data_IF_058629811307
#
_entry.id   IF_058629811307
#
_cell.length_a   1.000
_cell.length_b   1.000
_cell.length_c   1.000
_cell.angle_alpha   90.00
_cell.angle_beta   90.00
_cell.angle_gamma   90.00
#
_symmetry.space_group_name_H-M   'P 1'
#
loop_
_entity.id
_entity.type
_entity.pdbx_description
1 polymer ?
#
# COMPACT_ATOMS: atom_id res chain seq x y z
N UNK A 1 6.74 14.99 -7.97
CA UNK A 1 4.99 15.55 -9.12
C UNK A 1 4.02 13.86 -8.67
N UNK A 2 4.70 12.53 -9.28
CA UNK A 2 4.35 11.50 -8.85
C UNK A 2 3.97 10.94 -7.69
N UNK A 3 5.08 10.51 -6.72
CA UNK A 3 5.02 10.41 -5.65
C UNK A 3 3.71 11.01 -4.55
N UNK A 4 3.16 12.34 -5.18
CA UNK A 4 2.05 12.93 -4.08
C UNK A 4 0.83 12.19 -4.68
N UNK A 5 0.68 11.85 -6.09
CA UNK A 5 -0.43 11.64 -6.94
C UNK A 5 -0.62 10.00 -5.88
N UNK A 6 0.33 9.28 -5.83
CA UNK A 6 0.12 8.04 -5.34
C UNK A 6 -0.52 8.37 -3.69
N UNK A 7 0.31 9.27 -3.16
CA UNK A 7 -0.22 9.52 -1.78
C UNK A 7 -1.69 9.66 -1.67
N UNK A 8 -2.42 10.69 -2.41
CA UNK A 8 -3.53 11.21 -2.72
C UNK A 8 -4.36 9.81 -3.33
N UNK A 9 -4.17 8.71 -3.34
CA UNK A 9 -4.51 7.57 -3.54
C UNK A 9 -4.77 7.10 -2.27
N UNK A 10 -3.48 6.56 -1.56
CA UNK A 10 -3.55 5.98 -0.08
C UNK A 10 -4.62 6.94 0.74
N UNK A 11 -5.04 8.13 0.74
CA UNK A 11 -5.42 8.42 1.39
C UNK A 11 -7.18 8.31 1.47
N UNK A 12 -7.47 7.56 0.09
CA UNK A 12 -8.79 6.96 0.17
C UNK A 12 -8.85 5.71 0.89
N UNK A 13 -7.90 5.74 1.26
CA UNK A 13 -7.85 3.98 1.90
C UNK A 13 -7.68 3.93 3.73
N UNK A 14 -6.76 4.83 4.19
CA UNK A 14 -6.50 5.92 5.26
C UNK A 14 -6.60 7.35 5.88
N UNK A 15 -6.44 7.49 6.72
CA UNK A 15 -6.36 9.21 6.99
C UNK A 15 -4.80 9.66 6.58
N UNK A 16 -4.49 10.81 6.47
CA UNK A 16 -3.44 11.54 6.07
C UNK A 16 -2.33 11.10 7.25
N UNK A 17 -2.89 11.23 7.97
CA UNK A 17 -1.82 10.87 9.45
C UNK A 17 -1.81 9.32 9.75
N UNK A 18 -2.02 8.01 9.00
CA UNK A 18 -1.93 7.24 8.84
C UNK A 18 -0.85 6.93 7.98
N UNK A 19 -0.99 7.44 6.80
CA UNK A 19 -0.02 7.57 5.40
C UNK A 19 1.33 7.90 5.91
N UNK A 20 2.91 7.11 5.96
CA UNK A 20 4.13 7.44 6.38
C UNK A 20 4.77 7.54 5.34
N UNK A 21 5.08 8.46 4.48
CA UNK A 21 6.12 8.36 3.30
C UNK A 21 7.73 7.72 3.69
N UNK A 22 8.30 6.65 3.44
CA UNK A 22 9.07 6.21 3.87
C UNK A 22 10.75 6.37 2.80
N UNK A 23 10.41 6.73 1.25
CA UNK A 23 11.11 6.89 0.20
C UNK A 23 10.10 7.65 -0.54
N UNK A 24 10.88 7.93 -1.82
CA UNK A 24 10.57 8.59 -3.11
C UNK A 24 9.39 7.40 -3.82
N UNK A 25 9.43 6.29 -3.86
CA UNK A 25 8.84 5.38 -4.50
C UNK A 25 7.51 4.25 -3.13
N UNK A 26 8.42 4.32 -1.93
CA UNK A 26 7.57 3.47 -0.91
C UNK A 26 6.88 4.61 0.38
N UNK A 27 5.90 3.97 0.60
CA UNK A 27 4.94 4.50 2.21
C UNK A 27 4.64 3.59 2.86
N UNK A 28 4.11 3.43 3.69
CA UNK A 28 3.60 2.77 4.96
C UNK A 28 2.15 3.37 5.35
N UNK A 29 1.54 2.60 5.12
CA UNK A 29 0.34 2.82 5.48
C UNK A 29 -0.51 1.91 7.12
N UNK A 30 -0.76 2.64 8.03
CA UNK A 30 -1.60 2.33 8.38
C UNK A 30 -2.90 1.80 8.45
N UNK A 31 -3.63 0.58 8.45
CA UNK A 31 -4.83 0.22 7.96
C UNK A 31 -5.93 -0.60 9.21
N UNK A 32 -5.21 -0.66 10.37
CA UNK A 32 -5.26 -2.08 11.60
C UNK A 32 -6.85 -1.36 11.51
N UNK A 33 -7.56 -0.11 11.68
CA UNK A 33 -8.78 -0.09 11.97
C UNK A 33 -9.63 0.11 10.67
N UNK A 34 -9.15 0.40 9.59
CA UNK A 34 -9.62 1.16 8.08
C UNK A 34 -10.05 -0.22 7.55
N UNK A 35 -9.34 -1.24 7.00
CA UNK A 35 -9.46 -1.96 5.86
C UNK A 35 -10.69 -3.17 5.86
N UNK A 36 -11.14 -2.99 7.30
CA UNK A 36 -12.56 -4.04 6.85
C UNK A 36 -13.56 -3.44 6.16
N UNK A 37 -13.34 -2.08 6.17
CA UNK A 37 -14.92 -0.92 5.02
C UNK A 37 -14.48 -1.34 4.01
N UNK A 38 -13.02 -2.22 3.46
CA UNK A 38 -12.97 -2.16 1.42
C UNK A 38 -13.03 -3.17 0.97
N UNK A 39 -13.03 -4.14 2.15
CA UNK A 39 -12.76 -6.01 1.71
C UNK A 39 -13.13 -7.02 2.98
N UNK A 40 -12.76 -8.20 2.88
CA UNK A 40 -13.70 -9.51 3.19
C UNK A 40 -12.09 -9.38 3.76
N UNK A 41 -10.63 -9.28 3.41
CA UNK A 41 -9.53 -10.24 4.03
C UNK A 41 -8.38 -8.78 3.58
N UNK A 42 -8.01 -8.80 4.38
CA UNK A 42 -6.61 -7.85 3.92
C UNK A 42 -5.90 -8.23 2.51
N UNK A 43 -5.95 -9.28 2.07
CA UNK A 43 -5.24 -9.50 1.09
C UNK A 43 -6.20 -9.35 -0.46
N UNK A 44 -7.39 -8.69 -0.31
CA UNK A 44 -8.24 -8.26 -1.18
C UNK A 44 -8.23 -6.89 -1.01
N UNK A 45 -8.48 -6.21 -0.11
CA UNK A 45 -7.40 -4.59 0.22
C UNK A 45 -6.59 -4.32 -0.56
N UNK A 46 -5.37 -5.17 -0.06
CA UNK A 46 -4.14 -4.90 -0.77
C UNK A 46 -4.24 -5.12 -2.54
N UNK A 47 -5.09 -5.89 -3.04
CA UNK A 47 -5.39 -5.78 -3.94
C UNK A 47 -5.90 -5.12 -5.09
N UNK A 48 -7.22 -4.79 -4.06
CA UNK A 48 -7.71 -3.35 -4.38
C UNK A 48 -7.12 -2.00 -4.44
N UNK A 49 -5.97 -1.68 -3.41
CA UNK A 49 -5.63 -0.63 -3.80
C UNK A 49 -3.87 -0.54 -5.22
N UNK A 50 -3.74 -1.82 -5.23
CA UNK A 50 -2.80 -2.44 -6.30
C UNK A 50 -3.86 -1.56 -7.86
N UNK A 51 -5.19 -2.35 -7.77
CA UNK A 51 -5.69 -2.22 -8.67
C UNK A 51 -6.39 -0.30 -9.17
N UNK A 52 -6.61 -0.10 -8.10
CA UNK A 52 -6.82 1.70 -8.16
C UNK A 52 -5.44 2.52 -8.27
N UNK A 53 -4.40 1.90 -7.70
CA UNK A 53 -3.01 3.03 -8.28
C UNK A 53 -2.78 2.69 -10.03
N UNK A 54 -3.11 1.32 -10.34
CA UNK A 54 -3.53 0.71 -11.97
C UNK A 54 -4.37 1.46 -12.55
N UNK A 55 -5.47 1.34 -12.33
CA UNK A 55 -6.36 2.28 -13.16
C UNK A 55 -6.09 4.05 -12.95
N UNK A 56 -5.74 4.78 -12.26
CA UNK A 56 -5.96 5.94 -11.86
C UNK A 56 -4.39 6.45 -12.66
N UNK A 57 -3.20 5.84 -11.98
CA UNK A 57 -1.97 6.21 -12.59
C UNK A 57 -1.72 5.25 -14.10
N UNK A 58 -1.96 4.37 -14.18
CA UNK A 58 -1.28 3.59 -15.16
C UNK A 58 0.11 2.63 -14.52
N UNK A 59 0.50 2.77 -13.08
CA UNK A 59 1.22 1.98 -12.59
C UNK A 59 0.98 0.44 -11.93
N UNK A 60 1.90 0.22 -11.90
CA UNK A 60 2.10 -1.27 -11.29
C UNK A 60 2.85 -1.12 -9.46
N UNK A 61 2.28 -1.34 -8.80
CA UNK A 61 2.91 -1.15 -7.43
C UNK A 61 2.42 -2.90 -6.73
N UNK A 62 3.58 -3.13 -5.90
CA UNK A 62 3.96 -4.26 -4.79
C UNK A 62 3.65 -3.61 -3.57
N UNK A 63 3.00 -4.62 -2.93
CA UNK A 63 2.51 -4.56 -1.42
C UNK A 63 2.48 -5.31 -0.24
N UNK A 64 3.31 -5.31 0.88
CA UNK A 64 3.56 -6.13 1.95
C UNK A 64 2.78 -5.74 2.67
N UNK A 65 2.57 -6.81 3.67
CA UNK A 65 1.51 -6.77 4.81
C UNK A 65 1.71 -7.51 5.91
N UNK A 66 2.08 -6.68 7.22
CA UNK A 66 1.93 -7.18 8.42
C UNK A 66 1.73 -6.69 9.19
N UNK A 67 2.18 -7.22 10.77
CA UNK A 67 1.65 -6.55 12.11
C UNK A 67 2.29 -5.41 12.89
N UNK A 68 3.81 -4.68 11.76
CA UNK A 68 3.92 -3.60 11.69
C UNK A 68 4.51 -3.53 10.86
N UNK A 69 5.42 -1.96 10.72
CA UNK A 69 6.44 -1.36 9.45
C UNK A 69 7.01 -2.31 9.07
N UNK A 70 8.16 -3.05 10.25
CA UNK A 70 9.43 -3.73 9.42
C UNK A 70 8.52 -5.20 9.18
N UNK A 71 7.84 -5.55 9.71
CA UNK A 71 7.98 -7.03 9.11
C UNK A 71 6.86 -6.79 7.31
N UNK A 72 5.98 -5.93 7.27
CA UNK A 72 5.02 -5.08 6.14
C UNK A 72 6.57 -5.11 5.00
N UNK A 73 7.51 -4.36 5.76
CA UNK A 73 8.57 -4.18 4.38
C UNK A 73 9.19 -5.12 4.47
N UNK A 74 9.71 -5.85 4.95
CA UNK A 74 10.14 -7.47 4.97
C UNK A 74 9.31 -8.35 3.89
N UNK A 75 8.06 -8.47 4.39
CA UNK A 75 7.59 -8.85 3.16
C UNK A 75 7.47 -8.19 1.56
N UNK A 76 7.56 -6.85 1.78
CA UNK A 76 7.44 -6.65 0.53
C UNK A 76 8.82 -6.99 -0.04
N UNK A 77 9.90 -6.79 0.71
CA UNK A 77 11.44 -7.07 -0.18
C UNK A 77 11.55 -8.42 -0.51
N UNK A 78 11.19 -9.79 0.01
CA UNK A 78 10.76 -11.01 0.00
C UNK A 78 9.83 -11.36 -1.27
N UNK A 79 8.85 -10.84 -1.59
CA UNK A 79 8.26 -10.88 -2.48
C UNK A 79 8.56 -10.55 -3.85
N UNK A 80 9.42 -9.46 -3.55
CA UNK A 80 9.86 -8.29 -4.85
C UNK A 80 11.47 -9.42 -5.68
N UNK A 81 11.79 -10.30 -5.00
CA UNK A 81 12.96 -10.98 -4.81
C UNK A 81 12.57 -12.41 -5.36
N UNK A 82 11.34 -12.81 -5.15
CA UNK A 82 11.31 -13.97 -5.49
C UNK A 82 10.61 -13.98 -7.11
N UNK A 83 10.65 -12.71 -7.73
CA UNK A 83 9.75 -12.76 -8.71
C UNK A 83 10.59 -12.46 -10.11
N UNK A 84 12.41 -12.28 -9.49
CA UNK A 84 13.38 -12.11 -10.55
C UNK A 84 14.00 -13.24 -10.87
#
# INVERSE_FOLDING_TARGET
>A
QRNLQINQIFHQFTTEKEVWPYSIDESILDMTHTWRLFGNSVCEVARLIQKTVRQKLGLYTTVGIGDNPVQAKLALDLYAKHNH
#
